data_IF_826864912583
#
_entry.id   IF_826864912583
#
_cell.length_a   1.000
_cell.length_b   1.000
_cell.length_c   1.000
_cell.angle_alpha   90.00
_cell.angle_beta   90.00
_cell.angle_gamma   90.00
#
_symmetry.space_group_name_H-M   'P 1'
#
loop_
_entity.id
_entity.type
_entity.pdbx_description
1 polymer ?
#
# COMPACT_ATOMS: atom_id res chain seq x y z
N UNK A 1 -6.04 -39.25 -6.94
CA UNK A 1 -5.98 -37.75 -7.83
C UNK A 1 -5.43 -37.35 -6.80
N UNK A 2 -4.23 -36.73 -6.72
CA UNK A 2 -3.41 -35.64 -5.81
C UNK A 2 -4.06 -34.50 -6.10
N UNK A 3 -4.34 -33.86 -5.23
CA UNK A 3 -4.99 -32.14 -5.45
C UNK A 3 -4.25 -31.26 -6.43
N UNK A 4 -4.35 -30.48 -6.94
CA UNK A 4 -3.61 -29.21 -7.59
C UNK A 4 -2.84 -28.63 -6.63
N UNK A 5 -3.38 -28.44 -5.47
CA UNK A 5 -3.02 -27.87 -4.21
C UNK A 5 -1.79 -28.50 -4.20
N UNK A 6 -1.69 -29.98 -4.07
CA UNK A 6 -0.19 -30.67 -3.48
C UNK A 6 0.71 -30.37 -4.18
N UNK A 7 0.77 -30.76 -5.67
CA UNK A 7 1.63 -30.17 -6.66
C UNK A 7 2.18 -28.78 -6.86
N UNK A 8 0.90 -27.58 -6.53
CA UNK A 8 1.39 -26.39 -6.63
C UNK A 8 2.40 -26.16 -4.61
N UNK A 9 2.24 -26.73 -3.92
CA UNK A 9 2.58 -26.82 -2.52
C UNK A 9 3.99 -27.42 -2.89
N UNK A 10 4.50 -28.60 -3.43
CA UNK A 10 5.47 -29.04 -3.82
C UNK A 10 6.81 -28.63 -4.66
N UNK A 11 5.93 -27.42 -5.41
CA UNK A 11 6.55 -26.67 -6.45
C UNK A 11 6.90 -25.34 -5.74
N UNK A 12 6.84 -25.38 -4.95
CA UNK A 12 7.27 -24.06 -4.15
C UNK A 12 8.42 -24.31 -3.47
N UNK A 13 9.29 -23.98 -4.24
CA UNK A 13 10.92 -24.56 -3.86
C UNK A 13 11.34 -23.14 -3.20
N UNK A 14 11.03 -22.88 -1.92
CA UNK A 14 11.84 -21.78 -1.16
C UNK A 14 13.12 -21.77 -1.23
N UNK A 15 13.90 -22.65 -1.92
CA UNK A 15 15.71 -22.69 -2.16
C UNK A 15 15.31 -21.77 -3.54
N UNK A 16 14.43 -22.00 -3.92
CA UNK A 16 14.78 -21.13 -5.64
C UNK A 16 14.71 -19.83 -5.24
N UNK A 17 12.99 -19.40 -4.68
CA UNK A 17 13.09 -18.18 -4.05
C UNK A 17 14.33 -17.86 -3.40
N UNK A 18 15.28 -17.93 -2.14
CA UNK A 18 16.36 -17.97 -1.79
C UNK A 18 17.43 -17.87 -2.80
N UNK A 19 17.57 -18.76 -3.84
CA UNK A 19 18.67 -18.20 -4.87
C UNK A 19 18.60 -17.43 -6.42
N UNK A 20 17.39 -17.21 -5.93
CA UNK A 20 17.28 -16.10 -7.35
C UNK A 20 17.57 -14.37 -6.34
N UNK A 21 19.00 -13.98 -6.84
CA UNK A 21 19.41 -13.03 -6.42
C UNK A 21 19.08 -11.75 -6.72
N UNK A 22 18.36 -11.62 -8.11
CA UNK A 22 17.83 -10.86 -8.82
C UNK A 22 16.26 -10.53 -8.60
N UNK A 23 15.50 -11.94 -7.96
CA UNK A 23 14.29 -11.46 -7.03
C UNK A 23 13.99 -10.89 -5.78
N UNK A 24 15.06 -10.87 -5.27
CA UNK A 24 15.10 -10.40 -3.97
C UNK A 24 15.74 -8.86 -4.07
N UNK A 25 16.47 -8.57 -5.23
CA UNK A 25 17.04 -7.29 -4.98
C UNK A 25 15.54 -6.70 -5.82
N UNK A 26 14.66 -7.29 -6.81
CA UNK A 26 13.39 -6.30 -7.23
C UNK A 26 12.26 -5.98 -5.32
N UNK A 27 12.14 -7.13 -4.96
CA UNK A 27 11.26 -7.06 -3.71
C UNK A 27 12.15 -6.59 -2.90
N UNK A 28 13.64 -5.83 -2.31
CA UNK A 28 13.52 -4.43 -1.58
C UNK A 28 13.55 -3.56 -2.50
N UNK A 29 13.46 -3.25 -3.79
CA UNK A 29 13.48 -2.34 -4.36
C UNK A 29 11.69 -1.50 -4.13
N UNK A 30 11.24 -2.74 -4.46
CA UNK A 30 9.75 -2.33 -3.98
C UNK A 30 9.53 -2.09 -2.70
N UNK A 31 9.71 -2.52 -1.50
CA UNK A 31 9.88 -2.54 -0.21
C UNK A 31 10.03 -1.06 -0.06
N UNK A 32 11.37 -0.56 -0.24
CA UNK A 32 12.02 1.00 -0.11
C UNK A 32 11.00 1.56 -0.66
N UNK A 33 10.73 1.39 -2.13
CA UNK A 33 9.82 2.98 -2.70
C UNK A 33 8.33 2.80 -1.90
N UNK A 34 7.98 1.60 -1.10
CA UNK A 34 6.77 1.66 -0.61
C UNK A 34 6.80 2.34 1.21
N UNK A 35 8.06 2.47 1.16
CA UNK A 35 8.42 2.75 2.31
C UNK A 35 8.39 4.73 2.04
N UNK A 36 9.49 5.07 1.35
CA UNK A 36 9.31 6.30 0.31
C UNK A 36 7.76 6.86 0.43
N UNK A 37 6.99 6.35 -0.31
CA UNK A 37 5.60 6.34 -0.50
C UNK A 37 4.82 6.83 0.85
N UNK A 38 5.29 6.17 2.19
CA UNK A 38 4.26 6.00 2.54
C UNK A 38 4.78 7.45 4.17
N UNK A 39 6.49 7.55 3.91
CA UNK A 39 6.88 8.82 4.34
C UNK A 39 6.49 9.94 3.57
N UNK A 40 6.26 9.90 2.67
CA UNK A 40 5.54 11.00 1.60
C UNK A 40 4.20 11.23 2.40
N UNK A 41 3.34 10.34 2.82
CA UNK A 41 2.04 10.60 2.91
C UNK A 41 2.15 11.21 4.53
N UNK A 42 3.21 11.59 5.13
CA UNK A 42 3.19 12.42 6.34
C UNK A 42 4.15 13.86 6.13
N UNK A 43 4.26 14.13 4.83
CA UNK A 43 4.91 15.35 4.88
C UNK A 43 3.69 15.82 4.17
N UNK A 44 2.75 16.95 4.92
CA UNK A 44 2.01 17.34 4.91
C UNK A 44 2.00 18.80 3.75
N UNK A 45 1.28 18.75 2.72
CA UNK A 45 1.49 19.58 1.67
C UNK A 45 1.43 20.97 1.99
N UNK A 46 2.23 21.79 2.08
CA UNK A 46 2.42 23.50 2.20
C UNK A 46 1.24 24.26 1.70
N UNK A 47 0.15 24.50 2.01
CA UNK A 47 -0.87 25.54 2.04
C UNK A 47 -2.10 24.80 1.56
N UNK A 48 -2.30 23.83 2.22
CA UNK A 48 -3.50 23.07 2.30
C UNK A 48 -4.73 23.23 3.96
N UNK A 49 -5.63 23.70 3.40
CA UNK A 49 -5.97 24.06 5.51
C UNK A 49 -6.69 22.91 5.53
N UNK A 50 -5.89 21.90 6.40
CA UNK A 50 -6.58 21.35 6.88
C UNK A 50 -8.00 21.30 7.77
N UNK A 51 -8.04 21.83 8.31
CA UNK A 51 -9.52 21.90 9.13
C UNK A 51 -10.64 22.51 8.41
N UNK A 52 -10.78 23.31 6.72
CA UNK A 52 -11.56 22.78 5.89
C UNK A 52 -11.77 21.53 5.35
N UNK A 53 -10.23 20.27 5.32
CA UNK A 53 -10.54 19.42 4.66
C UNK A 53 -11.41 18.69 5.39
N UNK A 54 -11.10 18.82 6.68
CA UNK A 54 -12.27 17.85 7.91
C UNK A 54 -13.05 17.65 7.94
N UNK A 55 -13.70 19.02 8.20
CA UNK A 55 -15.34 19.71 8.16
C UNK A 55 -15.48 19.20 6.60
N UNK A 56 -15.27 19.12 5.16
CA UNK A 56 -16.06 18.39 4.39
C UNK A 56 -15.55 16.74 4.25
N UNK A 57 -14.59 16.21 5.27
CA UNK A 57 -14.38 14.92 5.00
C UNK A 57 -15.54 13.72 6.15
N UNK A 58 -16.01 15.16 6.97
CA UNK A 58 -16.98 14.25 8.27
C UNK A 58 -18.09 14.29 7.36
N UNK A 59 -18.41 15.51 6.90
CA UNK A 59 -19.55 15.48 6.01
C UNK A 59 -19.76 14.44 4.74
N UNK A 60 -18.93 13.92 4.22
CA UNK A 60 -18.58 12.91 2.96
C UNK A 60 -18.26 12.04 3.03
N UNK A 61 -17.81 11.07 4.71
CA UNK A 61 -16.76 9.78 5.03
C UNK A 61 -17.60 8.61 4.40
N UNK A 62 -19.31 8.95 3.96
CA UNK A 62 -19.66 7.30 3.48
C UNK A 62 -19.46 7.77 1.65
N UNK A 63 -19.25 8.61 1.09
CA UNK A 63 -19.58 8.82 0.12
C UNK A 63 -18.30 8.23 -0.95
N UNK A 64 -17.96 9.19 -2.33
CA UNK A 64 -16.77 8.69 -3.17
C UNK A 64 -15.49 9.33 -2.47
N UNK A 65 -15.66 10.65 -2.02
CA UNK A 65 -14.33 10.50 -0.63
C UNK A 65 -13.80 9.79 0.23
N UNK A 66 -14.88 8.94 0.60
CA UNK A 66 -14.31 7.95 1.75
C UNK A 66 -13.67 6.54 0.44
N UNK A 67 -14.10 6.64 -0.56
CA UNK A 67 -13.58 5.80 -1.40
C UNK A 67 -12.22 6.27 -2.18
N UNK A 68 -12.34 7.46 -2.37
CA UNK A 68 -10.75 7.88 -2.64
C UNK A 68 -9.81 7.91 -1.41
N UNK A 69 -10.07 8.15 -0.35
CA UNK A 69 -9.47 8.13 1.09
C UNK A 69 -8.93 6.38 1.10
N UNK A 70 -9.68 5.53 0.84
CA UNK A 70 -9.20 4.06 0.71
C UNK A 70 -8.52 3.87 -0.62
N UNK A 71 -8.69 4.25 -1.83
CA UNK A 71 -7.23 4.44 -2.85
C UNK A 71 -5.87 5.11 -2.46
N UNK A 72 -6.29 5.96 -1.56
CA UNK A 72 -4.87 6.72 -1.50
C UNK A 72 -4.47 6.26 -0.18
N UNK A 73 -4.50 5.14 0.44
CA UNK A 73 -3.77 4.46 0.99
C UNK A 73 -4.03 5.33 2.83
N UNK A 74 -4.92 6.25 3.28
CA UNK A 74 -5.21 7.09 4.27
C UNK A 74 -4.26 8.25 4.20
N UNK A 75 -4.40 8.32 3.40
CA UNK A 75 -3.32 9.77 3.11
C UNK A 75 -4.15 10.64 3.22
N UNK A 76 -5.10 10.96 3.01
CA UNK A 76 -5.88 12.18 2.18
C UNK A 76 -7.05 12.06 3.34
N UNK A 77 -6.92 11.56 4.72
CA UNK A 77 -7.39 11.34 5.84
C UNK A 77 -6.60 11.67 7.18
N UNK A 78 -5.35 11.72 6.61
CA UNK A 78 -4.45 12.08 7.48
C UNK A 78 -3.73 13.36 7.06
N UNK A 79 -4.00 13.96 6.15
CA UNK A 79 -4.33 15.22 6.15
C UNK A 79 -5.28 16.07 5.84
N UNK A 80 -6.53 15.28 6.21
CA UNK A 80 -7.52 16.34 7.31
C UNK A 80 -7.58 16.40 8.28
#
# INVERSE_FOLDING_TARGET
MASVAEQLASNISLSAFRNATELKKRIWYTILALLVYRLGTYLPLPGINLDALRQIFEQNQSGIIGIFNMFAGGAVGRMA
#
